data_IF_555581229849
#
_entry.id   IF_555581229849
#
_cell.length_a   1.000
_cell.length_b   1.000
_cell.length_c   1.000
_cell.angle_alpha   90.00
_cell.angle_beta   90.00
_cell.angle_gamma   90.00
#
_symmetry.space_group_name_H-M   'P 1'
#
loop_
_entity.id
_entity.type
_entity.pdbx_description
1 polymer ?
#
# COMPACT_ATOMS: atom_id res chain seq x y z
N UNK A 1 45.85 23.03 29.20
CA UNK A 1 44.66 23.82 28.28
C UNK A 1 43.34 23.37 27.47
N UNK A 2 44.20 21.46 27.22
CA UNK A 2 42.55 20.02 26.51
C UNK A 2 41.61 20.14 27.66
N UNK A 3 41.81 20.35 28.71
CA UNK A 3 40.80 19.95 29.81
C UNK A 3 39.49 20.58 29.83
N UNK A 4 39.60 22.09 29.16
CA UNK A 4 38.78 22.96 29.07
C UNK A 4 37.69 22.27 27.51
N UNK A 5 38.23 22.30 26.75
CA UNK A 5 37.46 22.28 25.26
C UNK A 5 36.53 20.92 25.48
N UNK A 6 37.22 19.71 26.20
CA UNK A 6 36.25 18.50 26.19
C UNK A 6 34.94 18.68 27.07
N UNK A 7 34.59 19.75 27.94
CA UNK A 7 33.75 19.71 28.47
C UNK A 7 32.04 20.82 27.44
N UNK A 8 33.18 21.75 26.70
CA UNK A 8 32.25 22.40 25.62
C UNK A 8 31.48 21.49 25.04
N UNK A 9 31.68 20.86 24.16
CA UNK A 9 31.43 19.72 23.47
C UNK A 9 30.30 18.92 23.74
N UNK A 10 30.53 18.56 24.92
CA UNK A 10 28.94 18.07 25.69
C UNK A 10 27.54 18.69 26.20
N UNK A 11 27.92 19.99 26.50
CA UNK A 11 27.08 20.56 26.44
C UNK A 11 25.97 21.47 25.42
N UNK A 12 26.70 21.21 24.24
CA UNK A 12 25.76 21.58 22.70
C UNK A 12 24.57 20.81 22.73
N UNK A 13 25.02 18.99 22.99
CA UNK A 13 24.33 18.19 22.46
C UNK A 13 22.79 18.19 23.56
N UNK A 14 23.17 18.96 24.94
CA UNK A 14 22.11 18.65 25.69
C UNK A 14 20.75 19.78 25.84
N UNK A 15 21.10 20.53 24.46
CA UNK A 15 20.28 21.91 24.51
C UNK A 15 19.22 21.33 23.46
N UNK A 16 19.41 20.07 22.47
CA UNK A 16 18.75 20.87 21.16
C UNK A 16 17.49 19.18 21.18
N UNK A 17 16.96 19.51 22.48
CA UNK A 17 15.61 17.83 22.49
C UNK A 17 14.33 18.57 23.28
N UNK A 18 14.57 20.08 23.43
CA UNK A 18 13.10 20.80 23.59
C UNK A 18 12.51 20.92 22.74
N UNK A 19 11.59 20.27 21.51
CA UNK A 19 11.05 20.66 20.67
C UNK A 19 10.54 19.47 19.88
N UNK A 20 9.77 18.56 20.34
CA UNK A 20 9.05 17.18 19.93
C UNK A 20 7.53 17.88 20.12
N UNK A 21 7.46 18.77 19.06
CA UNK A 21 5.87 18.72 18.71
C UNK A 21 5.11 17.33 18.53
N UNK A 22 4.18 16.64 19.25
CA UNK A 22 3.50 15.84 19.65
C UNK A 22 2.47 16.30 18.37
N UNK A 23 2.61 14.88 17.20
CA UNK A 23 1.49 14.91 16.44
C UNK A 23 0.03 14.97 16.74
N UNK A 24 -0.84 15.76 16.20
CA UNK A 24 -2.30 15.90 16.53
C UNK A 24 -3.03 14.86 17.13
N UNK A 25 -3.13 14.44 18.36
CA UNK A 25 -3.95 13.20 18.87
C UNK A 25 -5.54 13.14 17.77
N UNK A 26 -5.60 12.04 17.31
CA UNK A 26 -6.43 11.52 16.68
C UNK A 26 -8.29 12.15 17.24
N UNK A 27 -9.06 12.97 16.64
CA UNK A 27 -9.85 13.36 17.23
C UNK A 27 -11.34 12.30 17.64
N UNK A 28 -11.01 11.28 17.30
CA UNK A 28 -11.78 9.67 17.73
C UNK A 28 -11.47 9.53 18.47
N UNK A 29 -10.91 9.09 19.51
CA UNK A 29 -10.15 8.16 20.90
C UNK A 29 -9.94 7.11 20.64
N UNK A 30 -9.73 6.80 19.36
CA UNK A 30 -8.89 5.27 18.70
C UNK A 30 -7.64 5.80 18.98
N UNK A 31 -6.64 4.98 18.64
CA UNK A 31 -4.95 4.54 18.61
C UNK A 31 -4.95 4.02 17.38
N UNK A 32 -5.68 3.91 16.49
CA UNK A 32 -5.46 3.90 15.10
C UNK A 32 -6.32 4.73 13.71
N UNK A 33 -5.90 4.40 12.55
CA UNK A 33 -6.44 4.52 11.42
C UNK A 33 -6.95 4.09 11.01
N UNK A 34 -8.27 3.96 10.24
CA UNK A 34 -8.48 2.53 9.36
C UNK A 34 -9.19 2.51 7.83
N UNK A 35 -8.14 1.77 6.60
CA UNK A 35 -8.62 1.85 5.75
C UNK A 35 -8.91 0.68 4.83
N UNK A 36 -10.09 0.93 4.32
CA UNK A 36 -10.94 -0.25 3.92
C UNK A 36 -11.12 -0.93 2.70
N UNK A 37 -10.24 -1.84 2.39
CA UNK A 37 -10.28 -1.61 0.47
C UNK A 37 -10.84 -2.93 0.24
N UNK A 38 -11.51 -1.91 -1.25
CA UNK A 38 -12.47 -2.55 -2.31
C UNK A 38 -11.53 -2.92 -3.59
N UNK A 39 -11.37 -4.00 -3.86
CA UNK A 39 -11.27 -4.45 -5.32
C UNK A 39 -11.93 -5.51 -6.22
N UNK A 40 -11.65 -4.80 -7.47
CA UNK A 40 -12.24 -5.73 -8.63
C UNK A 40 -13.49 -5.70 -8.38
N UNK A 41 -14.32 -4.66 -8.13
CA UNK A 41 -15.70 -4.74 -8.05
C UNK A 41 -16.60 -4.79 -9.12
N UNK A 42 -16.10 -4.71 -10.54
CA UNK A 42 -16.40 -5.22 -11.69
C UNK A 42 -18.10 -5.04 -11.65
N UNK A 43 -18.73 -3.84 -11.44
CA UNK A 43 -19.91 -3.24 -11.32
C UNK A 43 -20.70 -2.97 -12.62
N UNK A 44 -22.06 -3.09 -13.19
CA UNK A 44 -23.00 -3.92 -12.31
C UNK A 44 -22.45 -5.20 -11.74
N UNK A 45 -21.85 -6.48 -12.51
CA UNK A 45 -21.01 -7.74 -12.87
C UNK A 45 -21.06 -8.13 -14.21
N UNK A 46 -19.62 -8.63 -14.21
CA UNK A 46 -19.31 -9.98 -15.33
C UNK A 46 -20.19 -10.73 -15.90
N UNK A 47 -20.91 -11.79 -14.77
CA UNK A 47 -22.11 -12.31 -14.97
C UNK A 47 -22.93 -12.19 -15.75
N UNK A 48 -23.31 -13.02 -16.94
CA UNK A 48 -24.74 -13.51 -18.10
C UNK A 48 -25.54 -14.02 -17.70
N UNK A 49 -25.30 -14.95 -16.57
CA UNK A 49 -26.84 -15.78 -15.99
C UNK A 49 -27.24 -14.95 -15.16
N UNK A 50 -28.57 -14.46 -15.62
CA UNK A 50 -29.70 -13.66 -14.49
C UNK A 50 -29.62 -13.97 -12.92
N UNK A 51 -29.67 -15.44 -12.56
CA UNK A 51 -29.74 -15.58 -11.11
C UNK A 51 -28.74 -15.66 -10.62
N UNK A 52 -27.39 -15.81 -11.42
CA UNK A 52 -26.03 -15.37 -11.05
C UNK A 52 -25.51 -14.05 -11.09
N UNK A 53 -26.42 -12.74 -11.81
CA UNK A 53 -26.22 -11.40 -11.37
C UNK A 53 -26.25 -11.19 -10.07
N UNK A 54 -27.81 -11.37 -9.97
CA UNK A 54 -29.05 -10.98 -8.65
C UNK A 54 -27.67 -11.60 -7.50
N UNK A 55 -27.41 -12.82 -7.31
CA UNK A 55 -26.58 -13.28 -6.46
C UNK A 55 -25.49 -12.12 -6.15
N UNK A 56 -24.57 -12.26 -6.88
CA UNK A 56 -23.55 -11.34 -7.05
C UNK A 56 -23.85 -9.61 -6.47
N UNK A 57 -25.23 -9.46 -7.30
CA UNK A 57 -25.75 -8.08 -6.91
C UNK A 57 -25.68 -7.41 -5.44
N UNK A 58 -26.43 -8.82 -4.90
CA UNK A 58 -27.17 -8.98 -3.56
C UNK A 58 -25.52 -9.09 -2.29
N UNK A 59 -24.84 -9.94 -2.85
CA UNK A 59 -23.39 -9.90 -2.14
C UNK A 59 -22.73 -8.31 -1.80
N UNK A 60 -22.60 -7.68 -3.33
CA UNK A 60 -21.93 -6.51 -3.36
C UNK A 60 -23.00 -5.57 -2.41
N UNK A 61 -24.29 -5.75 -2.09
CA UNK A 61 -25.05 -4.77 -1.43
C UNK A 61 -24.58 -4.88 -0.01
N UNK A 62 -24.39 -5.98 0.26
CA UNK A 62 -24.72 -6.83 1.69
C UNK A 62 -23.18 -6.45 2.36
N UNK A 63 -22.00 -6.47 1.67
CA UNK A 63 -20.88 -6.09 1.63
C UNK A 63 -20.52 -4.63 1.86
N UNK A 64 -21.67 -3.89 1.28
CA UNK A 64 -21.83 -2.15 1.40
C UNK A 64 -22.45 -1.66 2.28
N UNK A 65 -23.77 -2.39 2.91
CA UNK A 65 -24.26 -2.17 4.18
C UNK A 65 -23.04 -2.56 5.40
N UNK A 66 -22.91 -3.96 5.05
CA UNK A 66 -21.38 -4.01 6.32
C UNK A 66 -20.39 -2.97 6.93
N UNK A 67 -19.99 -2.70 5.71
CA UNK A 67 -18.82 -0.89 5.80
C UNK A 67 -19.73 -0.30 6.25
N UNK A 68 -20.67 0.17 6.10
CA UNK A 68 -21.56 1.82 6.08
C UNK A 68 -21.87 1.38 7.59
N UNK A 69 -21.52 -0.06 8.06
CA UNK A 69 -22.00 -0.65 9.73
C UNK A 69 -21.08 -0.32 10.40
N UNK A 70 -19.73 0.12 9.97
CA UNK A 70 -18.47 0.06 10.78
C UNK A 70 -18.34 1.85 10.65
N UNK A 71 -18.13 2.14 12.61
CA UNK A 71 -18.45 3.19 12.42
C UNK A 71 -16.78 4.05 12.48
N UNK A 72 -15.46 2.94 12.38
CA UNK A 72 -14.45 3.38 12.46
C UNK A 72 -13.37 3.67 11.53
N UNK A 73 -14.20 3.09 10.24
CA UNK A 73 -13.82 3.31 9.14
C UNK A 73 -13.11 5.12 8.65
N UNK A 74 -12.12 5.55 8.27
CA UNK A 74 -11.41 6.64 8.00
C UNK A 74 -11.58 6.43 6.74
N UNK A 75 -10.80 6.06 5.76
CA UNK A 75 -10.72 6.02 4.58
C UNK A 75 -11.28 4.24 3.77
N UNK A 76 -12.05 4.72 2.39
CA UNK A 76 -12.00 3.29 1.86
C UNK A 76 -11.48 3.56 0.88
N UNK A 77 -10.81 2.81 -0.20
CA UNK A 77 -9.68 2.85 -1.04
C UNK A 77 -10.25 1.89 -2.26
N UNK A 78 -10.43 1.96 -3.71
CA UNK A 78 -11.24 1.02 -4.56
C UNK A 78 -9.75 1.11 -5.59
N UNK A 79 -9.57 -0.09 -5.56
CA UNK A 79 -8.11 -0.39 -6.07
C UNK A 79 -8.17 -1.06 -7.33
N UNK A 80 -9.25 -0.44 -7.74
CA UNK A 80 -9.58 -0.74 -9.50
C UNK A 80 -10.52 -1.85 -9.81
N UNK A 81 -10.20 -1.73 -11.19
CA UNK A 81 -11.80 -2.66 -12.23
C UNK A 81 -12.76 -2.43 -11.52
N UNK A 82 -13.35 -0.92 -11.09
CA UNK A 82 -14.37 -0.66 -10.27
C UNK A 82 -15.81 -1.21 -12.06
N UNK A 83 -15.31 -0.42 -13.29
CA UNK A 83 -16.07 -0.93 -13.98
C UNK A 83 -16.38 -2.45 -13.97
N UNK A 84 -17.50 -2.80 -15.09
CA UNK A 84 -17.45 -4.60 -15.20
C UNK A 84 -16.63 -4.76 -16.36
N UNK A 85 -16.63 -3.94 -17.26
CA UNK A 85 -15.70 -4.48 -18.58
C UNK A 85 -14.83 -3.05 -19.30
N UNK A 86 -15.62 -2.03 -19.50
CA UNK A 86 -14.44 -0.97 -20.15
C UNK A 86 -14.86 0.07 -19.76
N UNK A 87 -13.61 1.11 -20.21
CA UNK A 87 -13.94 2.26 -19.57
C UNK A 87 -14.65 3.39 -19.99
N UNK A 88 -15.56 3.15 -20.60
CA UNK A 88 -16.65 4.12 -21.07
C UNK A 88 -17.35 4.52 -20.19
N UNK A 89 -17.74 6.15 -20.85
CA UNK A 89 -18.22 7.23 -19.26
C UNK A 89 -19.41 6.82 -18.93
N UNK A 90 -20.26 5.76 -19.33
CA UNK A 90 -21.48 5.58 -19.12
C UNK A 90 -21.28 4.24 -17.85
N UNK A 91 -20.31 3.80 -17.98
CA UNK A 91 -19.75 2.41 -17.17
C UNK A 91 -19.32 3.14 -15.64
N UNK A 92 -18.32 3.99 -16.03
CA UNK A 92 -17.66 4.15 -14.42
C UNK A 92 -18.97 5.58 -14.07
N UNK A 93 -19.47 6.36 -14.95
CA UNK A 93 -21.16 6.71 -13.63
C UNK A 93 -21.83 5.38 -13.33
N UNK A 94 -21.95 4.32 -13.54
CA UNK A 94 -22.72 3.46 -12.84
C UNK A 94 -21.91 3.04 -11.68
N UNK A 95 -21.04 2.30 -12.30
CA UNK A 95 -19.83 2.25 -10.99
C UNK A 95 -19.32 3.14 -9.53
N UNK A 96 -19.59 4.47 -9.68
CA UNK A 96 -19.30 5.20 -9.54
C UNK A 96 -20.77 5.58 -8.43
N UNK A 97 -21.53 5.74 -9.20
CA UNK A 97 -23.20 5.45 -8.37
C UNK A 97 -23.38 4.43 -7.11
N UNK A 98 -22.95 3.34 -7.27
CA UNK A 98 -23.23 2.54 -6.53
C UNK A 98 -22.19 3.10 -5.71
N UNK A 99 -20.69 3.28 -5.91
CA UNK A 99 -19.25 3.59 -4.81
C UNK A 99 -20.04 4.85 -3.95
N UNK A 100 -20.58 5.59 -4.48
CA UNK A 100 -21.28 6.62 -3.96
C UNK A 100 -21.85 6.11 -2.83
N UNK A 101 -22.79 5.25 -2.44
CA UNK A 101 -23.28 4.57 -1.44
C UNK A 101 -22.73 4.17 -0.42
N UNK A 102 -21.71 4.42 -0.74
CA UNK A 102 -20.64 4.10 0.52
C UNK A 102 -20.07 5.32 1.67
N UNK A 103 -20.12 5.12 3.03
CA UNK A 103 -19.77 6.50 3.85
C UNK A 103 -18.47 6.74 3.84
N UNK A 104 -18.60 8.18 4.36
CA UNK A 104 -16.57 8.91 4.49
C UNK A 104 -16.02 8.68 3.00
N UNK A 105 -14.88 9.25 3.49
CA UNK A 105 -14.08 9.46 2.57
C UNK A 105 -13.43 8.45 1.68
N UNK A 106 -13.40 8.72 0.50
CA UNK A 106 -13.11 7.91 -0.47
C UNK A 106 -12.01 8.15 -1.57
N UNK A 107 -11.13 6.93 -1.98
CA UNK A 107 -10.08 7.30 -3.12
C UNK A 107 -9.57 6.24 -4.11
N UNK A 108 -10.13 6.48 -5.08
CA UNK A 108 -10.13 5.61 -6.27
C UNK A 108 -8.62 5.53 -7.35
N UNK A 109 -8.15 4.33 -7.69
CA UNK A 109 -7.41 4.16 -8.93
C UNK A 109 -7.95 3.18 -9.42
N UNK A 110 -7.45 3.73 -10.93
CA UNK A 110 -8.24 2.93 -11.98
C UNK A 110 -7.80 1.18 -12.04
N UNK A 111 -8.26 0.18 -12.32
CA UNK A 111 -7.46 -0.99 -13.21
C UNK A 111 -7.43 -1.31 -14.24
N UNK A 112 -7.15 -2.23 -14.77
CA UNK A 112 -7.06 -2.38 -16.45
C UNK A 112 -8.25 -2.19 -17.56
N UNK A 113 -9.63 -2.45 -16.36
CA UNK A 113 -11.02 -2.62 -17.21
C UNK A 113 -11.24 -1.03 -17.50
N UNK A 114 -11.17 -0.53 -16.19
CA UNK A 114 -10.82 1.19 -16.94
C UNK A 114 -10.37 1.69 -17.81
N UNK A 115 -8.99 1.85 -18.05
CA UNK A 115 -8.04 2.37 -19.35
C UNK A 115 -7.87 1.03 -20.14
N UNK A 116 -7.84 0.22 -20.00
CA UNK A 116 -6.43 -1.18 -21.22
C UNK A 116 -7.68 -1.35 -22.25
N UNK A 117 -8.78 -1.83 -22.13
CA UNK A 117 -9.94 -2.63 -23.05
C UNK A 117 -11.17 -1.18 -23.29
N UNK A 118 -11.04 -1.75 -24.72
CA UNK A 118 -12.29 -0.97 -25.84
C UNK A 118 -13.26 -1.83 -25.79
N UNK A 119 -14.58 -1.73 -26.05
CA UNK A 119 -15.59 -1.66 -25.44
C UNK A 119 -16.08 -2.81 -27.31
N UNK A 120 -15.41 -3.83 -26.80
CA UNK A 120 -15.12 -5.21 -27.92
C UNK A 120 -14.78 -6.28 -27.57
N UNK A 121 -15.21 -7.44 -27.96
CA UNK A 121 -14.81 -8.94 -27.11
C UNK A 121 -14.34 -9.92 -28.52
N UNK A 122 -13.40 -10.45 -28.74
CA UNK A 122 -13.02 -11.21 -29.71
C UNK A 122 -12.85 -12.45 -29.15
N UNK A 123 -13.72 -13.77 -29.55
CA UNK A 123 -13.51 -14.81 -29.01
C UNK A 123 -13.68 -14.93 -27.55
N UNK A 124 -15.05 -14.05 -27.22
CA UNK A 124 -15.27 -13.76 -25.20
C UNK A 124 -14.35 -13.53 -24.69
N UNK A 125 -13.33 -12.76 -25.30
CA UNK A 125 -11.85 -11.77 -24.47
C UNK A 125 -11.84 -10.25 -24.99
N UNK A 126 -11.47 -9.61 -23.53
CA UNK A 126 -11.74 -8.16 -24.08
C UNK A 126 -10.47 -8.05 -25.03
N UNK A 127 -10.93 -6.89 -25.85
CA UNK A 127 -9.74 -6.24 -26.41
C UNK A 127 -9.06 -5.09 -26.37
N UNK A 128 -7.62 -4.97 -26.56
CA UNK A 128 -7.00 -3.71 -25.93
C UNK A 128 -7.45 -2.85 -26.76
N UNK A 129 -7.11 -1.66 -26.06
CA UNK A 129 -7.47 -0.36 -26.77
C UNK A 129 -6.43 0.09 -27.65
N UNK A 130 -6.77 0.70 -28.81
CA UNK A 130 -4.89 1.67 -29.44
C UNK A 130 -5.12 2.79 -27.74
N UNK A 131 -3.87 3.47 -27.96
CA UNK A 131 -3.96 4.92 -27.54
C UNK A 131 -4.28 5.97 -27.24
N UNK A 132 -5.25 6.32 -28.32
CA UNK A 132 -5.77 7.47 -28.71
C UNK A 132 -7.05 7.13 -28.00
N UNK A 133 -7.58 5.76 -28.12
CA UNK A 133 -8.50 5.73 -26.90
C UNK A 133 -8.22 5.24 -25.27
N UNK A 134 -7.24 5.41 -24.81
CA UNK A 134 -6.75 4.80 -23.46
C UNK A 134 -6.80 6.39 -22.68
N UNK A 135 -6.00 7.02 -23.65
CA UNK A 135 -6.08 8.32 -23.29
C UNK A 135 -7.52 9.39 -22.97
N UNK A 136 -8.30 8.79 -23.78
CA UNK A 136 -9.95 9.12 -24.19
C UNK A 136 -10.37 8.57 -22.64
N UNK A 137 -10.29 7.09 -22.19
CA UNK A 137 -10.57 6.54 -20.89
C UNK A 137 -9.69 7.01 -19.76
N UNK A 138 -8.48 7.09 -19.47
CA UNK A 138 -7.94 8.54 -18.53
C UNK A 138 -8.43 9.44 -18.64
N UNK A 139 -9.00 10.76 -19.62
CA UNK A 139 -9.81 11.72 -19.20
C UNK A 139 -10.90 11.52 -18.42
N UNK A 140 -11.87 10.25 -19.08
CA UNK A 140 -13.29 9.90 -18.67
C UNK A 140 -12.96 9.54 -16.91
N UNK A 141 -12.06 8.72 -16.81
CA UNK A 141 -11.59 7.93 -14.98
C UNK A 141 -11.34 9.49 -14.43
N UNK A 142 -10.54 10.63 -15.10
CA UNK A 142 -10.37 11.61 -13.93
C UNK A 142 -11.22 12.62 -13.73
N UNK A 143 -12.49 12.24 -15.11
CA UNK A 143 -14.22 13.49 -15.11
C UNK A 143 -14.64 12.42 -13.86
N UNK A 144 -14.72 11.33 -13.68
CA UNK A 144 -15.87 10.83 -12.79
C UNK A 144 -15.52 10.41 -11.21
N UNK A 145 -13.81 9.77 -11.42
CA UNK A 145 -12.79 9.65 -10.26
C UNK A 145 -12.32 10.72 -9.32
N UNK A 146 -11.47 11.62 -9.71
CA UNK A 146 -10.34 11.96 -10.02
C UNK A 146 -9.15 11.81 -10.19
N UNK A 147 -7.93 12.25 -10.15
CA UNK A 147 -6.66 11.90 -10.70
C UNK A 147 -6.28 10.50 -10.56
N UNK A 148 -5.15 10.25 -11.68
CA UNK A 148 -4.96 8.97 -11.89
C UNK A 148 -3.46 9.07 -10.55
N UNK A 149 -3.19 9.77 -10.12
CA UNK A 149 -2.23 9.02 -9.00
C UNK A 149 -2.52 10.46 -8.23
N UNK A 150 -2.18 10.09 -6.70
CA UNK A 150 -2.15 10.99 -5.96
C UNK A 150 -1.62 10.33 -4.47
N UNK A 151 -1.72 11.61 -3.26
CA UNK A 151 -1.18 11.37 -2.09
C UNK A 151 -1.94 11.49 -1.21
N UNK A 152 -2.01 10.86 0.25
CA UNK A 152 -2.72 11.13 1.32
C UNK A 152 -1.80 10.93 2.72
N UNK A 153 -1.76 12.32 3.53
CA UNK A 153 -1.03 11.50 4.80
C UNK A 153 -2.57 11.47 5.84
N UNK A 154 -1.83 10.09 6.58
CA UNK A 154 -3.49 9.63 7.64
C UNK A 154 -1.87 9.18 8.46
N UNK A 155 -2.40 9.99 9.71
CA UNK A 155 -1.27 10.00 11.21
C UNK A 155 -0.04 10.28 10.54
N UNK A 156 1.06 9.16 10.92
CA UNK A 156 2.23 9.24 10.73
C UNK A 156 2.44 8.66 9.17
N UNK A 157 1.33 7.86 9.09
CA UNK A 157 1.52 6.83 7.23
C UNK A 157 1.64 7.82 5.88
N UNK A 158 2.18 7.58 4.94
CA UNK A 158 2.33 8.48 3.79
C UNK A 158 1.61 7.41 2.80
N UNK A 159 0.53 7.57 2.06
CA UNK A 159 -0.09 6.94 1.26
C UNK A 159 -0.15 7.46 -0.07
N UNK A 160 0.49 6.56 -0.94
CA UNK A 160 0.42 6.88 -2.39
C UNK A 160 -0.79 5.83 -3.55
N UNK A 161 -1.30 6.74 -3.90
CA UNK A 161 -2.14 5.95 -5.16
C UNK A 161 -2.05 6.13 -6.32
N UNK A 162 -1.65 4.58 -6.90
CA UNK A 162 -1.53 4.82 -8.74
C UNK A 162 -2.25 3.97 -9.47
N UNK A 163 -2.42 4.68 -10.70
CA UNK A 163 -2.97 4.15 -11.52
C UNK A 163 -2.32 3.12 -12.84
N UNK A 164 -2.99 2.13 -13.27
CA UNK A 164 -1.82 1.95 -14.52
C UNK A 164 -2.10 2.33 -15.95
N UNK A 165 -1.35 3.65 -15.65
CA UNK A 165 -1.73 5.30 -16.85
C UNK A 165 -0.40 5.36 -18.24
N UNK A 166 -0.07 4.03 -18.53
CA UNK A 166 0.95 3.91 -19.77
C UNK A 166 -0.17 3.39 -20.86
N UNK A 167 -0.51 5.03 -21.65
CA UNK A 167 -1.43 4.61 -22.96
C UNK A 167 -1.00 3.85 -23.95
N UNK A 168 0.44 3.84 -23.94
CA UNK A 168 1.43 3.24 -25.10
C UNK A 168 1.77 1.69 -24.62
N UNK A 169 1.79 1.71 -23.45
CA UNK A 169 2.22 0.28 -22.50
C UNK A 169 1.79 -1.61 -23.40
N UNK A 170 3.09 -2.15 -23.01
CA UNK A 170 2.06 -3.72 -23.61
C UNK A 170 1.03 -4.54 -23.25
N UNK A 171 1.09 -3.69 -21.37
CA UNK A 171 0.92 -4.42 -20.53
C UNK A 171 -0.80 -3.86 -20.13
N UNK A 172 -1.74 -4.82 -19.18
CA UNK A 172 -2.60 -4.05 -19.11
C UNK A 172 -2.45 -3.15 -17.42
N UNK A 173 -1.78 -3.16 -16.86
CA UNK A 173 -1.13 -2.68 -15.50
C UNK A 173 0.28 -2.28 -15.51
N UNK A 174 0.87 -1.04 -16.90
CA UNK A 174 1.85 -0.49 -16.98
C UNK A 174 2.06 0.44 -16.58
N UNK A 175 3.01 0.96 -15.45
CA UNK A 175 2.96 2.41 -15.21
C UNK A 175 4.07 2.85 -16.48
N UNK A 176 3.57 4.34 -16.52
CA UNK A 176 4.34 5.38 -17.73
C UNK A 176 5.86 5.42 -16.85
N UNK A 177 6.43 5.96 -18.02
CA UNK A 177 8.19 6.14 -17.60
C UNK A 177 7.48 7.77 -16.56
N UNK A 178 6.69 8.54 -17.02
CA UNK A 178 6.15 10.26 -16.39
C UNK A 178 5.80 9.51 -14.18
N UNK A 179 4.58 8.69 -14.73
CA UNK A 179 4.36 7.75 -13.33
C UNK A 179 5.59 7.84 -12.29
N UNK A 180 6.51 6.82 -13.01
CA UNK A 180 7.43 6.34 -12.34
C UNK A 180 8.35 7.50 -11.60
N UNK A 181 8.80 8.48 -12.49
CA UNK A 181 9.29 9.75 -12.40
C UNK A 181 8.76 10.29 -11.36
N UNK A 182 7.47 10.64 -11.29
CA UNK A 182 6.54 11.13 -10.04
C UNK A 182 6.78 10.18 -8.99
N UNK A 183 6.76 9.17 -9.26
CA UNK A 183 7.19 8.05 -7.83
C UNK A 183 8.07 8.07 -7.24
N UNK A 184 9.27 8.15 -8.06
CA UNK A 184 10.70 8.34 -7.45
C UNK A 184 10.85 9.61 -6.73
N UNK A 185 10.02 10.62 -6.87
CA UNK A 185 10.48 12.10 -6.69
C UNK A 185 9.61 11.87 -5.17
N UNK A 186 8.42 11.61 -5.27
CA UNK A 186 7.92 11.69 -3.92
C UNK A 186 8.19 10.66 -2.85
N UNK A 187 8.52 9.40 -3.13
CA UNK A 187 9.14 8.68 -2.18
C UNK A 187 10.13 9.50 -2.02
N UNK A 188 11.32 9.88 -2.48
CA UNK A 188 12.33 10.92 -1.85
C UNK A 188 11.97 11.82 -1.08
N UNK A 189 10.91 12.38 -1.54
CA UNK A 189 10.37 13.84 -0.80
C UNK A 189 9.68 13.03 0.81
N UNK A 190 9.25 11.82 1.05
CA UNK A 190 8.87 11.37 1.99
C UNK A 190 9.70 10.42 2.73
N UNK A 191 10.97 9.57 3.01
CA UNK A 191 11.43 8.97 3.21
C UNK A 191 11.02 8.58 4.70
N UNK A 192 11.16 9.79 5.27
CA UNK A 192 11.16 9.49 6.76
C UNK A 192 9.73 9.10 7.27
N UNK A 193 8.69 8.86 6.06
CA UNK A 193 7.25 8.27 6.94
C UNK A 193 7.14 7.01 6.07
N UNK A 194 6.73 5.91 7.34
CA UNK A 194 6.34 4.45 6.84
C UNK A 194 5.27 4.52 5.77
N UNK A 195 5.27 4.17 4.80
CA UNK A 195 4.92 4.18 3.42
C UNK A 195 3.92 2.99 2.96
N UNK A 196 2.69 3.27 2.66
CA UNK A 196 1.52 2.30 1.76
C UNK A 196 1.32 2.79 0.44
N UNK A 197 1.67 1.38 -0.39
CA UNK A 197 1.59 2.31 -1.86
C UNK A 197 0.39 1.26 -2.53
N UNK A 198 -0.77 2.02 -2.68
CA UNK A 198 -1.60 1.74 -3.33
C UNK A 198 -1.67 1.23 -5.42
N UNK A 199 -1.53 0.22 -5.43
CA UNK A 199 -1.61 -0.09 -7.14
C UNK A 199 -2.68 -1.32 -7.55
N UNK A 200 -3.08 -1.10 -8.61
CA UNK A 200 -3.99 -2.10 -8.80
C UNK A 200 -3.81 -3.60 -9.18
N UNK A 201 -2.70 -3.61 -9.64
CA UNK A 201 -1.81 -5.12 -10.00
C UNK A 201 -0.82 -5.32 -8.52
N UNK A 202 -0.41 -6.66 -8.17
CA UNK A 202 0.64 -7.07 -7.45
C UNK A 202 1.89 -6.76 -7.69
N UNK A 203 2.99 -7.09 -7.09
CA UNK A 203 3.99 -7.25 -7.51
C UNK A 203 4.50 -8.39 -7.58
N UNK A 204 5.55 -8.46 -8.55
CA UNK A 204 5.98 -9.94 -9.42
C UNK A 204 6.55 -10.53 -7.98
N UNK A 205 6.45 -12.03 -8.33
CA UNK A 205 7.03 -12.81 -7.62
C UNK A 205 6.85 -12.75 -5.91
N UNK A 206 5.49 -11.95 -5.60
CA UNK A 206 4.93 -12.27 -4.49
C UNK A 206 3.76 -13.00 -4.33
N UNK A 207 3.36 -14.11 -5.13
CA UNK A 207 2.36 -14.96 -5.66
C UNK A 207 2.46 -16.07 -5.75
N UNK A 208 2.55 -17.43 -5.16
CA UNK A 208 2.49 -18.72 -5.87
C UNK A 208 1.75 -19.13 -6.66
N UNK A 209 2.13 -19.30 -7.85
CA UNK A 209 0.76 -19.87 -8.96
C UNK A 209 0.13 -20.32 -8.61
N UNK A 210 -0.79 -20.69 -8.87
CA UNK A 210 -2.35 -21.25 -8.69
C UNK A 210 -3.29 -21.70 -10.25
N UNK A 211 -2.19 -21.16 -11.22
CA UNK A 211 -3.38 -21.43 -12.80
C UNK A 211 -2.25 -20.56 -13.48
N UNK A 212 -2.17 -20.89 -14.51
CA UNK A 212 -0.91 -20.60 -15.59
C UNK A 212 -1.41 -19.15 -16.01
N UNK A 213 -2.26 -18.40 -15.42
CA UNK A 213 -2.23 -17.10 -15.88
C UNK A 213 -1.41 -16.08 -14.95
N UNK A 214 -1.64 -16.40 -13.37
CA UNK A 214 -1.17 -16.16 -12.44
C UNK A 214 0.45 -15.69 -12.50
N UNK A 215 1.20 -16.52 -13.27
CA UNK A 215 2.69 -16.25 -13.54
C UNK A 215 3.12 -15.36 -14.51
N UNK A 216 1.77 -14.97 -15.16
CA UNK A 216 2.23 -13.94 -16.87
C UNK A 216 2.65 -12.40 -16.12
N UNK A 217 3.26 -11.33 -17.07
CA UNK A 217 3.94 -10.58 -16.93
C UNK A 217 3.04 -9.39 -17.02
N UNK A 218 1.24 -9.85 -17.20
CA UNK A 218 0.09 -9.26 -17.25
C UNK A 218 -0.61 -9.44 -16.14
N UNK A 219 -0.02 -9.76 -15.08
CA UNK A 219 -1.16 -9.92 -13.98
C UNK A 219 -0.27 -9.53 -12.90
N UNK A 220 1.09 -8.69 -13.28
CA UNK A 220 1.68 -7.71 -12.00
C UNK A 220 2.60 -6.74 -12.69
N UNK A 221 2.29 -5.51 -11.85
CA UNK A 221 3.17 -4.36 -11.95
C UNK A 221 4.53 -4.06 -12.81
N UNK A 222 4.26 -3.51 -13.99
CA UNK A 222 5.13 -3.03 -15.27
C UNK A 222 5.18 -1.87 -15.00
N UNK A 223 6.71 -1.08 -15.57
CA UNK A 223 7.71 -2.26 -15.65
C UNK A 223 8.29 -2.71 -14.24
N UNK A 224 8.51 -4.28 -14.12
CA UNK A 224 8.84 -4.82 -12.89
C UNK A 224 10.17 -4.70 -12.36
N UNK A 225 11.45 -4.30 -13.61
CA UNK A 225 12.56 -4.26 -13.36
C UNK A 225 12.32 -2.78 -12.96
N UNK A 226 12.61 -1.83 -13.14
CA UNK A 226 12.02 -0.25 -12.37
C UNK A 226 11.28 -0.52 -11.50
N UNK A 227 10.10 -0.93 -11.10
CA UNK A 227 9.58 -1.09 -9.71
C UNK A 227 10.86 -1.98 -8.86
N UNK A 228 10.97 -2.67 -9.45
CA UNK A 228 12.21 -3.63 -8.12
C UNK A 228 13.65 -2.56 -7.74
N UNK A 229 14.16 -2.22 -8.62
CA UNK A 229 15.35 -1.54 -7.83
C UNK A 229 14.61 0.03 -7.33
N UNK A 230 13.52 0.62 -7.84
CA UNK A 230 12.73 1.88 -6.89
C UNK A 230 12.27 0.72 -5.55
N UNK A 231 11.79 -0.14 -5.35
CA UNK A 231 11.42 -0.73 -3.72
C UNK A 231 12.81 -0.39 -3.10
N UNK A 232 13.70 -1.45 -3.81
CA UNK A 232 15.07 -2.06 -3.09
C UNK A 232 15.20 -0.46 -2.23
N UNK A 233 16.00 0.64 -3.18
CA UNK A 233 16.15 1.93 -2.29
C UNK A 233 15.17 2.74 -1.60
N UNK A 234 13.97 2.35 -1.51
CA UNK A 234 12.99 2.85 -0.50
C UNK A 234 12.26 2.21 0.44
N UNK A 235 13.31 2.08 1.70
CA UNK A 235 12.91 1.19 2.84
C UNK A 235 11.93 1.65 3.96
N UNK A 236 11.26 2.70 3.27
CA UNK A 236 10.58 3.47 4.10
C UNK A 236 8.86 2.45 3.76
N UNK A 237 9.00 2.10 2.44
CA UNK A 237 8.24 1.13 1.90
C UNK A 237 7.45 0.16 2.62
N UNK A 238 5.95 -0.38 2.68
CA UNK A 238 5.93 -1.56 3.92
C UNK A 238 4.91 -2.20 3.73
N UNK A 239 4.01 -1.26 2.57
CA UNK A 239 3.01 -2.10 2.21
C UNK A 239 2.81 -2.06 0.76
N UNK A 240 2.32 -3.21 -0.28
CA UNK A 240 1.97 -2.74 -1.53
C UNK A 240 0.40 -3.31 -1.35
N UNK A 241 -0.25 -2.55 -2.22
CA UNK A 241 -1.75 -2.82 -1.52
C UNK A 241 -2.49 -3.34 -3.56
N UNK A 242 -2.92 -4.53 -3.72
CA UNK A 242 -3.51 -4.87 -4.80
C UNK A 242 -4.14 -5.31 -5.16
N UNK A 243 -5.34 -5.74 -6.25
CA UNK A 243 -5.97 -6.38 -6.84
C UNK A 243 -5.72 -7.26 -8.22
N UNK A 244 -6.76 -7.07 -9.48
CA UNK A 244 -6.25 -7.67 -10.35
C UNK A 244 -6.34 -9.18 -10.14
N UNK A 245 -5.05 -10.30 -9.68
CA UNK A 245 -5.47 -11.44 -9.62
C UNK A 245 -6.48 -12.25 -9.12
N UNK A 246 -7.52 -11.63 -8.51
CA UNK A 246 -8.80 -12.00 -7.52
C UNK A 246 -8.49 -13.24 -6.41
N UNK A 247 -7.23 -12.68 -6.47
CA UNK A 247 -6.65 -13.92 -5.25
C UNK A 247 -7.30 -14.35 -3.88
N UNK A 248 -8.85 -15.40 -3.51
CA UNK A 248 -9.50 -15.55 -2.39
C UNK A 248 -8.39 -15.61 -1.49
N UNK A 249 -9.63 -15.58 -0.01
CA UNK A 249 -8.58 -16.33 0.89
C UNK A 249 -8.21 -17.31 0.72
N UNK A 250 -8.92 -18.32 0.60
CA UNK A 250 -8.78 -19.71 0.07
C UNK A 250 -7.64 -20.48 -0.34
N UNK A 251 -6.92 -19.15 -1.24
CA UNK A 251 -5.94 -19.57 -1.86
C UNK A 251 -4.29 -20.02 -0.68
N UNK A 252 -3.94 -20.70 -0.99
CA UNK A 252 -3.13 -20.81 0.34
C UNK A 252 -1.72 -19.49 0.21
N UNK A 253 -1.44 -18.68 -0.66
CA UNK A 253 -0.93 -17.81 -1.17
C UNK A 253 -1.61 -16.47 -1.03
N UNK A 254 -2.82 -16.52 -0.44
CA UNK A 254 -3.58 -15.19 -0.29
C UNK A 254 -2.56 -14.38 1.43
N UNK A 255 -2.16 -15.25 2.13
CA UNK A 255 -1.44 -15.28 2.91
C UNK A 255 -0.31 -16.42 3.59
N UNK A 256 0.65 -15.71 2.97
CA UNK A 256 1.86 -17.07 2.94
C UNK A 256 2.97 -15.75 2.53
N UNK A 257 4.55 -16.33 3.17
CA UNK A 257 6.04 -15.84 3.37
C UNK A 257 5.89 -15.26 1.84
N UNK A 258 5.52 -15.60 1.48
CA UNK A 258 6.04 -15.56 -0.26
C UNK A 258 5.28 -13.88 -1.15
N UNK A 259 4.48 -13.67 0.31
CA UNK A 259 3.78 -11.95 0.01
C UNK A 259 4.73 -11.14 0.22
N UNK A 260 5.79 -11.39 1.22
CA UNK A 260 6.77 -10.34 1.36
C UNK A 260 7.91 -10.48 0.53
N UNK A 261 7.77 -9.22 -0.78
CA UNK A 261 8.77 -8.58 -1.46
C UNK A 261 10.38 -8.12 -0.89
N UNK A 262 11.09 -9.20 -0.92
CA UNK A 262 12.27 -8.97 -0.43
C UNK A 262 12.48 -9.05 0.82
N UNK A 263 11.33 -10.12 1.95
CA UNK A 263 11.55 -9.72 3.16
C UNK A 263 11.06 -9.01 4.02
N UNK A 264 10.54 -7.46 3.17
CA UNK A 264 10.61 -6.39 3.41
C UNK A 264 9.03 -5.58 3.60
N UNK A 265 8.60 -6.16 1.78
CA UNK A 265 7.14 -5.36 1.79
C UNK A 265 6.41 -6.17 1.86
N UNK A 266 5.23 -6.14 2.59
CA UNK A 266 3.71 -7.00 2.51
C UNK A 266 3.19 -6.68 0.83
N UNK A 267 3.40 -7.76 0.24
CA UNK A 267 2.09 -7.02 -0.82
C UNK A 267 0.63 -7.81 -0.35
N UNK A 268 -0.42 -6.89 -0.34
CA UNK A 268 -1.50 -7.17 0.42
C UNK A 268 -2.99 -7.58 -0.95
N UNK A 269 -2.83 -9.17 -1.12
CA UNK A 269 -3.97 -9.42 -1.97
C UNK A 269 -4.80 -8.68 -1.39
N UNK A 270 -6.24 -7.92 -2.54
CA UNK A 270 -7.63 -8.18 -2.13
C UNK A 270 -8.12 -8.98 -3.02
N UNK A 271 -9.42 -9.77 -2.60
CA UNK A 271 -10.31 -10.22 -3.46
C UNK A 271 -10.76 -9.64 -4.26
N UNK A 272 -11.78 -10.27 -5.46
CA UNK A 272 -12.69 -9.15 -6.58
C UNK A 272 -13.69 -9.71 -5.21
N UNK A 273 -14.92 -8.46 -5.73
CA UNK A 273 -16.05 -8.32 -5.20
C UNK A 273 -16.88 -8.88 -6.28
N UNK A 274 -16.77 -9.53 -6.98
CA UNK A 274 -17.43 -9.75 -8.32
C UNK A 274 -17.67 -11.39 -8.28
N UNK A 275 -18.48 -12.10 -7.03
CA UNK A 275 -18.27 -13.37 -6.46
C UNK A 275 -19.59 -13.67 -5.89
N UNK A 276 -19.37 -14.66 -5.82
CA UNK A 276 -20.79 -15.83 -5.40
C UNK A 276 -20.11 -15.27 -3.23
N UNK A 277 -19.19 -15.03 -3.08
CA UNK A 277 -18.75 -14.60 -1.73
C UNK A 277 -17.87 -13.44 -1.85
N UNK A 278 -18.00 -12.83 -1.00
CA UNK A 278 -17.19 -11.05 -0.95
C UNK A 278 -16.40 -11.01 0.12
N UNK A 279 -15.23 -10.91 0.49
CA UNK A 279 -13.98 -10.70 1.22
C UNK A 279 -13.65 -9.48 1.41
N UNK A 280 -13.49 -8.62 2.58
CA UNK A 280 -12.33 -7.17 2.64
C UNK A 280 -11.54 -7.20 3.60
N UNK A 281 -10.46 -6.58 2.94
CA UNK A 281 -9.35 -6.07 3.99
C UNK A 281 -9.53 -4.77 4.37
N UNK A 282 -9.43 -4.67 5.86
CA UNK A 282 -9.33 -3.76 6.49
C UNK A 282 -7.47 -3.49 7.08
N UNK A 283 -7.14 -2.30 6.99
CA UNK A 283 -6.05 -2.02 7.22
C UNK A 283 -5.61 -1.20 8.30
N UNK A 284 -5.04 -1.51 9.37
CA UNK A 284 -5.41 -0.76 10.63
C UNK A 284 -4.24 -0.40 10.83
N UNK A 285 -4.01 1.59 10.80
CA UNK A 285 -2.50 1.99 10.98
C UNK A 285 -2.62 2.18 12.36
N UNK A 286 -1.56 1.46 13.50
CA UNK A 286 -1.58 1.89 14.69
C UNK A 286 0.09 3.13 14.66
N UNK A 287 0.67 3.69 15.94
CA UNK A 287 1.73 4.12 15.84
C UNK A 287 3.10 3.08 15.75
N UNK A 288 2.89 1.85 16.06
CA UNK A 288 3.85 1.14 16.09
C UNK A 288 3.88 -0.28 15.03
N UNK A 289 2.80 -0.65 14.77
CA UNK A 289 2.32 -1.21 13.75
C UNK A 289 1.12 -0.90 12.39
N UNK A 290 1.68 -2.13 11.81
CA UNK A 290 0.39 -1.93 10.99
C UNK A 290 -0.52 -3.66 10.82
N UNK A 291 -2.04 -3.28 10.83
CA UNK A 291 -2.58 -4.99 11.16
C UNK A 291 -3.53 -4.75 10.16
N UNK A 292 -3.60 -6.05 9.48
CA UNK A 292 -4.25 -6.12 8.29
C UNK A 292 -5.05 -7.39 8.46
N UNK A 293 -6.54 -6.94 8.49
CA UNK A 293 -7.35 -8.36 8.68
C UNK A 293 -8.36 -8.16 7.51
N UNK A 294 -8.88 -9.46 7.29
CA UNK A 294 -10.13 -9.96 6.40
C UNK A 294 -10.97 -9.89 7.08
N UNK A 295 -12.22 -9.46 6.84
CA UNK A 295 -13.42 -10.03 7.25
C UNK A 295 -14.47 -10.71 5.98
N UNK A 296 -14.82 -11.82 6.41
CA UNK A 296 -16.23 -12.60 5.38
C UNK A 296 -17.32 -12.51 5.62
N UNK A 297 -18.15 -11.50 4.25
CA UNK A 297 -19.31 -10.74 4.31
C UNK A 297 -20.37 -11.86 4.13
N UNK A 298 -20.06 -13.35 3.77
CA UNK A 298 -21.13 -14.42 3.93
C UNK A 298 -21.54 -14.99 5.34
N UNK A 299 -20.17 -14.96 6.30
CA UNK A 299 -20.28 -15.56 7.53
C UNK A 299 -20.28 -14.09 8.40
N UNK A 300 -20.29 -13.30 8.39
CA UNK A 300 -20.24 -12.16 9.32
C UNK A 300 -19.45 -12.30 9.92
N UNK A 301 -18.00 -12.51 9.76
CA UNK A 301 -16.92 -12.71 11.16
C UNK A 301 -15.72 -12.23 9.93
N UNK A 302 -14.74 -11.99 11.13
CA UNK A 302 -13.70 -11.68 11.06
C UNK A 302 -12.68 -13.33 10.44
N UNK A 303 -11.64 -13.17 9.62
CA UNK A 303 -10.45 -14.43 9.30
C UNK A 303 -9.70 -14.39 10.47
N UNK A 304 -9.47 -14.73 11.28
CA UNK A 304 -8.42 -14.31 12.02
C UNK A 304 -7.22 -15.01 11.76
N UNK A 305 -7.25 -16.54 10.95
CA UNK A 305 -5.81 -17.05 10.27
C UNK A 305 -5.37 -15.79 9.35
N UNK A 306 -6.42 -15.25 8.80
CA UNK A 306 -5.59 -14.13 7.85
C UNK A 306 -5.16 -13.03 8.09
N UNK A 307 -4.93 -12.53 9.56
CA UNK A 307 -4.57 -11.58 9.81
C UNK A 307 -2.94 -11.44 9.77
N UNK A 308 -2.58 -10.37 9.45
CA UNK A 308 -1.13 -10.06 9.03
C UNK A 308 -0.60 -8.89 10.08
N UNK A 309 0.75 -8.92 10.45
CA UNK A 309 0.74 -8.00 11.42
C UNK A 309 2.49 -7.04 11.26
N UNK A 310 2.67 -6.32 10.79
CA UNK A 310 3.99 -5.01 10.75
C UNK A 310 4.41 -4.85 11.46
N UNK A 311 5.32 -4.88 12.33
CA UNK A 311 6.05 -3.89 13.50
C UNK A 311 6.78 -3.23 12.55
N UNK A 312 6.67 -1.98 13.25
CA UNK A 312 7.64 -0.93 12.42
C UNK A 312 8.36 -0.51 13.64
N UNK A 313 9.85 -1.19 13.46
CA UNK A 313 11.09 -0.72 14.28
C UNK A 313 11.37 0.93 14.35
N UNK A 314 11.12 1.51 15.35
CA UNK A 314 11.02 2.87 15.46
C UNK A 314 13.08 2.68 15.24
N UNK A 315 13.77 3.49 14.97
CA UNK A 315 14.98 3.88 15.11
C UNK A 315 15.77 4.44 16.71
N UNK A 316 15.01 4.71 17.47
CA UNK A 316 15.24 4.89 19.00
C UNK A 316 15.73 3.80 19.73
N UNK A 317 15.69 2.46 18.96
CA UNK A 317 16.50 1.17 19.87
C UNK A 317 18.03 0.94 19.45
N UNK A 318 18.27 1.82 17.98
CA UNK A 318 19.75 1.36 17.92
C UNK A 318 20.38 2.67 18.63
N UNK A 319 19.81 4.09 18.70
CA UNK A 319 20.72 5.09 19.45
C UNK A 319 20.74 5.45 20.90
N UNK A 320 19.57 4.56 21.53
CA UNK A 320 19.61 4.37 22.88
C UNK A 320 20.90 3.14 23.19
N UNK A 321 20.93 2.05 22.27
CA UNK A 321 21.69 0.47 22.59
C UNK A 321 23.38 1.30 22.50
N UNK A 322 23.69 2.28 20.93
CA UNK A 322 24.66 2.59 20.79
C UNK A 322 25.31 3.52 21.71
N UNK A 323 24.91 4.48 22.21
CA UNK A 323 25.08 5.28 23.01
C UNK A 323 25.32 4.37 24.68
N UNK A 324 24.26 3.52 25.24
CA UNK A 324 24.71 2.66 26.20
C UNK A 324 26.43 2.05 25.98
N UNK A 325 26.12 1.32 24.98
CA UNK A 325 27.52 0.54 24.57
C UNK A 325 29.20 1.63 24.05
N UNK A 326 28.63 2.82 23.88
CA UNK A 326 29.79 3.82 23.53
C UNK A 326 30.12 4.34 25.53
N UNK A 327 29.10 4.74 26.03
CA UNK A 327 29.30 4.92 27.51
C UNK A 327 29.74 3.97 28.36
N UNK A 328 29.64 3.14 28.09
CA UNK A 328 30.22 1.94 28.82
C UNK A 328 31.36 1.58 28.79
N UNK A 329 32.09 2.04 27.21
CA UNK A 329 33.05 1.46 26.69
C UNK A 329 34.17 2.59 27.21
N UNK A 330 33.91 3.74 27.38
CA UNK A 330 34.42 4.52 27.58
C UNK A 330 34.74 5.09 28.92
N UNK A 331 33.67 4.39 29.89
CA UNK A 331 33.87 4.32 31.17
C UNK A 331 34.75 2.74 31.41
N UNK A 332 34.91 1.74 30.94
CA UNK A 332 36.07 0.96 31.13
C UNK A 332 37.15 1.16 30.45
N UNK A 333 37.18 1.81 29.48
CA UNK A 333 38.56 2.72 29.05
C UNK A 333 39.32 3.65 30.15
N UNK A 334 38.07 4.71 30.63
CA UNK A 334 38.79 5.55 31.79
C UNK A 334 38.96 4.87 33.17
N UNK A 335 38.51 3.75 33.56
CA UNK A 335 38.81 2.93 34.23
C UNK A 335 40.04 1.66 34.47
N UNK A 336 40.47 1.67 33.24
CA UNK A 336 41.38 0.91 33.18
C UNK A 336 42.78 1.70 33.04
N UNK A 337 42.96 3.24 33.28
CA UNK A 337 43.85 3.87 33.50
C UNK A 337 44.14 4.21 35.18
N UNK A 338 45.37 2.94 35.44
CA UNK A 338 45.96 2.94 36.71
C UNK A 338 46.39 4.46 36.82
N UNK A 339 46.83 5.07 37.78
CA UNK A 339 47.56 5.86 38.07
C UNK A 339 48.91 5.11 38.17
N UNK A 340 50.03 5.58 37.72
CA UNK A 340 51.35 5.09 37.85
C UNK A 340 52.03 4.63 36.71
N UNK A 341 52.59 5.66 35.64
CA UNK A 341 53.54 5.14 34.82
C UNK A 341 54.30 6.19 34.04
N UNK A 342 55.53 6.64 34.43
CA UNK A 342 56.11 7.80 33.76
C UNK A 342 56.38 8.13 32.09
N UNK A 343 56.20 9.21 31.90
CA UNK A 343 56.55 9.69 30.44
C UNK A 343 58.03 9.26 30.20
N UNK A 344 58.02 8.38 29.58
CA UNK A 344 59.93 8.29 28.69
C UNK A 344 59.88 7.62 27.37
N UNK A 345 59.45 8.05 26.35
CA UNK A 345 60.01 7.72 24.95
C UNK A 345 60.28 9.21 24.06
N UNK A 346 61.39 9.46 24.09
CA UNK A 346 62.04 10.35 23.07
C UNK A 346 62.01 9.81 21.24
N UNK A 347 61.29 9.84 20.16
CA UNK A 347 62.13 9.34 19.05
C UNK A 347 62.59 9.69 18.27
N UNK A 348 64.23 9.89 17.85
CA UNK A 348 65.09 10.45 17.18
C UNK A 348 64.42 9.96 15.57
#
# INVERSE_FOLDING_TARGET
MFRKLLCLSLACCCLAFAGCGGAPASSSGKDYERIVVVSDLHYPTKATAEDKRQAILDNKEKARQDINGWKDVDLTVFTGDMVAQYGSMDQMKEAKNFMDGFSGDKVYIAGNHELFYKEELKNGKPVMADPALRVAHEDNFQKVFGPLHSTKEMGKYFLIFLSPEDTKGKYPVEMSKEELDWLTKTLKENQSKPTIIFYHAPLSDTLIPYNDKVGSPRNFAQPAGAIDLLLLTNPQVKLWVSGHTHTPPTQPSFNNEVNYYHGKILDVYNPTWDGKQVWTNSIYLYRDKIVIKTWDHKKGEWMDKMTRTITLLWGWGICSLACCWIESFVRRLLAARKPGLPAALSIS
#
